data_IF_567181890795
#
_entry.id   IF_567181890795
#
_cell.length_a   1.000
_cell.length_b   1.000
_cell.length_c   1.000
_cell.angle_alpha   90.00
_cell.angle_beta   90.00
_cell.angle_gamma   90.00
#
_symmetry.space_group_name_H-M   'P 1'
#
loop_
_entity.id
_entity.type
_entity.pdbx_description
1 polymer ?
#
# COMPACT_ATOMS: atom_id res chain seq x y z
N UNK A 1 21.61 1.63 14.66
CA UNK A 1 20.63 1.90 13.93
C UNK A 1 19.57 0.71 12.86
N UNK A 2 18.85 1.26 12.33
CA UNK A 2 19.13 0.89 11.09
C UNK A 2 18.66 1.47 10.03
N UNK A 3 19.37 1.90 8.97
CA UNK A 3 19.09 3.21 7.57
C UNK A 3 18.34 2.44 6.08
N UNK A 4 17.75 3.26 5.74
CA UNK A 4 17.00 2.31 4.27
C UNK A 4 17.20 3.62 3.50
N UNK A 5 17.89 4.01 2.15
CA UNK A 5 18.18 4.58 1.17
C UNK A 5 16.75 4.79 0.21
N UNK A 6 15.93 6.05 0.42
CA UNK A 6 14.45 6.45 -0.69
C UNK A 6 14.74 7.29 -1.84
N UNK A 7 14.65 6.66 -2.91
CA UNK A 7 15.31 7.95 -4.02
C UNK A 7 13.84 8.17 -4.63
N UNK A 8 13.67 9.85 -4.94
CA UNK A 8 12.36 10.51 -4.47
C UNK A 8 12.35 11.17 -5.99
N UNK A 9 11.47 11.45 -6.94
CA UNK A 9 11.24 12.36 -7.59
C UNK A 9 11.64 13.88 -6.97
N UNK A 10 10.54 14.37 -6.27
CA UNK A 10 10.70 15.36 -5.54
C UNK A 10 10.34 14.97 -3.49
N UNK A 11 11.22 16.34 -3.01
CA UNK A 11 10.44 16.43 -1.71
C UNK A 11 9.85 18.20 -1.07
N UNK A 12 9.38 18.63 -1.94
CA UNK A 12 8.58 19.65 -1.84
C UNK A 12 8.08 19.99 -0.36
N UNK A 13 7.97 19.33 0.32
CA UNK A 13 7.45 19.12 1.50
C UNK A 13 7.28 18.26 2.46
N UNK A 14 8.02 18.46 3.49
CA UNK A 14 8.15 17.05 4.62
C UNK A 14 7.08 16.51 5.51
N UNK A 15 6.29 17.14 5.09
CA UNK A 15 4.57 17.24 5.22
C UNK A 15 4.31 15.68 4.14
N UNK A 16 4.71 15.77 3.20
CA UNK A 16 4.09 14.44 2.07
C UNK A 16 4.88 13.32 2.38
N UNK A 17 6.18 13.20 2.99
CA UNK A 17 6.75 12.17 3.15
C UNK A 17 6.21 11.44 4.10
N UNK A 18 5.47 11.48 5.48
CA UNK A 18 4.38 10.91 5.96
C UNK A 18 3.58 9.84 5.62
N UNK A 19 2.38 10.25 4.31
CA UNK A 19 1.48 10.04 3.95
C UNK A 19 2.29 8.90 2.29
N UNK A 20 3.27 9.32 2.45
CA UNK A 20 4.22 8.19 1.30
C UNK A 20 4.66 7.21 1.43
N UNK A 21 5.06 7.09 3.34
CA UNK A 21 5.33 5.90 4.18
C UNK A 21 4.29 5.17 3.76
N UNK A 22 3.18 5.45 4.17
CA UNK A 22 2.03 4.26 4.37
C UNK A 22 1.32 4.01 2.68
N UNK A 23 1.69 5.08 1.57
CA UNK A 23 1.08 4.61 0.46
C UNK A 23 2.02 3.84 -0.51
N UNK A 24 3.66 3.56 -0.16
CA UNK A 24 4.32 2.80 -0.79
C UNK A 24 4.06 1.26 -0.04
N UNK A 25 3.84 1.71 1.50
CA UNK A 25 4.20 0.32 2.72
C UNK A 25 5.43 0.51 3.14
N UNK A 26 6.52 1.54 2.99
CA UNK A 26 7.67 1.91 3.50
C UNK A 26 7.77 1.67 4.89
N UNK A 27 6.30 1.87 6.08
CA UNK A 27 6.21 1.02 7.34
C UNK A 27 6.63 -0.17 7.99
N UNK A 28 5.61 -1.03 6.52
CA UNK A 28 5.79 -2.53 6.65
C UNK A 28 7.20 -3.14 6.03
N UNK A 29 7.66 -2.13 5.34
CA UNK A 29 9.05 -2.95 5.11
C UNK A 29 10.21 -2.73 6.32
N UNK A 30 9.96 -1.03 6.81
CA UNK A 30 10.51 -0.92 8.03
C UNK A 30 10.37 -1.64 8.93
N UNK A 31 9.25 -2.43 9.14
CA UNK A 31 8.73 -3.20 10.46
C UNK A 31 9.99 -4.29 10.23
N UNK A 32 9.50 -5.20 9.25
CA UNK A 32 10.03 -6.31 8.82
C UNK A 32 11.09 -6.45 8.77
N UNK A 33 12.21 -5.83 8.27
CA UNK A 33 13.68 -5.03 8.56
C UNK A 33 13.76 -5.41 10.05
N UNK A 34 13.49 -4.25 10.74
CA UNK A 34 13.52 -4.21 12.38
C UNK A 34 13.14 -5.66 13.00
N UNK A 35 12.44 -6.23 12.53
CA UNK A 35 12.32 -7.80 12.95
C UNK A 35 13.51 -8.60 12.59
N UNK A 36 13.69 -8.94 11.24
CA UNK A 36 14.69 -9.82 10.58
C UNK A 36 15.89 -9.18 11.65
N UNK A 37 16.32 -7.81 12.04
CA UNK A 37 17.60 -7.43 12.48
C UNK A 37 17.49 -7.81 14.55
N UNK A 38 16.30 -8.12 14.86
CA UNK A 38 15.76 -8.37 15.94
C UNK A 38 15.95 -9.74 16.19
N UNK A 39 15.33 -10.43 15.28
CA UNK A 39 15.85 -12.04 15.23
C UNK A 39 17.17 -12.27 15.45
N UNK A 40 18.35 -11.64 14.44
CA UNK A 40 19.28 -12.25 14.35
C UNK A 40 20.65 -11.67 15.47
N UNK A 41 20.24 -10.05 15.83
CA UNK A 41 21.06 -9.77 16.95
C UNK A 41 20.13 -9.78 18.46
N UNK A 42 19.24 -9.65 18.59
CA UNK A 42 18.32 -9.66 19.97
C UNK A 42 18.20 -8.19 19.90
N UNK A 43 18.16 -7.51 19.59
CA UNK A 43 18.05 -6.26 19.93
C UNK A 43 16.99 -5.39 19.53
N UNK A 44 16.42 -4.58 19.13
CA UNK A 44 15.49 -3.73 18.25
C UNK A 44 16.11 -2.04 18.27
N UNK A 45 16.31 -1.89 16.88
CA UNK A 45 17.37 -0.97 16.67
C UNK A 45 16.07 0.20 16.35
N UNK A 46 16.37 1.10 16.37
CA UNK A 46 15.47 2.76 15.21
C UNK A 46 15.78 2.59 13.65
N UNK A 47 14.85 3.21 13.04
CA UNK A 47 14.52 2.66 11.75
C UNK A 47 14.92 4.19 11.58
N UNK A 48 15.55 4.47 10.14
CA UNK A 48 15.74 5.94 9.55
C UNK A 48 15.51 5.69 8.06
N UNK A 49 14.82 6.27 7.46
CA UNK A 49 15.17 6.58 5.53
C UNK A 49 15.50 7.65 5.60
N UNK A 50 16.88 7.34 4.71
CA UNK A 50 17.74 8.11 4.29
C UNK A 50 16.99 8.96 3.01
N UNK A 51 16.87 10.06 2.91
CA UNK A 51 15.55 10.37 1.10
C UNK A 51 16.65 11.50 0.92
N UNK A 52 16.39 11.25 -0.67
CA UNK A 52 17.66 11.34 -1.43
C UNK A 52 16.11 12.04 -2.76
N UNK A 53 16.65 13.30 -3.44
CA UNK A 53 15.69 13.60 -4.23
C UNK A 53 15.99 13.33 -6.14
N UNK A 54 15.84 13.54 -6.81
CA UNK A 54 16.13 14.31 -8.34
C UNK A 54 16.27 15.25 -8.81
N UNK A 55 15.65 16.15 -7.88
CA UNK A 55 15.61 18.12 -7.62
C UNK A 55 17.61 18.19 -8.04
N UNK A 56 17.65 19.20 -9.11
CA UNK A 56 18.79 20.09 -9.01
C UNK A 56 18.72 21.21 -8.54
N UNK A 57 19.57 21.90 -7.64
CA UNK A 57 20.09 20.61 -6.43
C UNK A 57 19.13 19.61 -5.26
N UNK A 58 19.57 18.67 -5.30
CA UNK A 58 19.05 16.99 -4.72
C UNK A 58 19.11 17.68 -3.26
N UNK A 59 17.55 17.38 -2.59
CA UNK A 59 17.15 17.24 -1.39
C UNK A 59 17.54 16.24 -0.43
N UNK A 60 17.75 16.08 0.68
CA UNK A 60 18.51 15.34 1.52
C UNK A 60 17.36 15.21 2.76
N UNK A 61 17.05 14.29 3.19
CA UNK A 61 16.43 14.30 4.20
C UNK A 61 16.07 13.03 5.28
N UNK A 62 16.12 13.15 6.51
CA UNK A 62 16.00 11.94 7.37
C UNK A 62 14.87 11.65 7.95
N UNK A 63 13.95 10.69 7.93
CA UNK A 63 12.84 10.79 8.45
C UNK A 63 12.86 9.15 9.66
N UNK A 64 12.82 9.30 10.80
CA UNK A 64 12.68 8.71 11.42
C UNK A 64 11.06 8.17 11.72
N UNK A 65 11.23 6.61 11.59
CA UNK A 65 9.13 6.11 11.96
C UNK A 65 9.22 5.49 13.15
N UNK A 66 8.19 6.03 13.86
CA UNK A 66 8.04 5.57 15.23
C UNK A 66 8.01 4.12 15.33
N UNK A 67 8.47 3.31 16.40
CA UNK A 67 8.32 2.26 17.14
C UNK A 67 6.86 1.85 17.16
N UNK A 68 5.75 2.59 17.34
CA UNK A 68 4.58 2.26 17.62
C UNK A 68 3.42 2.06 15.66
N UNK A 69 4.11 2.76 15.15
CA UNK A 69 3.94 2.61 13.72
C UNK A 69 4.56 1.29 13.16
N UNK A 70 5.60 0.78 13.38
CA UNK A 70 6.33 -0.10 13.05
C UNK A 70 5.75 -1.65 13.69
N UNK A 71 5.09 -1.32 15.01
CA UNK A 71 4.75 -2.73 15.72
C UNK A 71 3.25 -2.83 15.17
N UNK A 72 2.62 -1.92 14.67
CA UNK A 72 1.10 -2.14 14.11
C UNK A 72 1.48 -2.38 12.59
N UNK A 73 2.12 -2.08 12.14
CA UNK A 73 2.55 -3.07 10.77
C UNK A 73 3.19 -4.31 10.77
N UNK A 74 3.79 -4.51 11.85
CA UNK A 74 4.44 -5.69 12.02
C UNK A 74 3.46 -6.97 12.02
N UNK A 75 2.35 -6.60 12.98
CA UNK A 75 0.81 -7.04 13.47
C UNK A 75 0.26 -7.38 12.22
N UNK A 76 0.18 -6.30 11.15
CA UNK A 76 -0.66 -6.53 10.15
C UNK A 76 -0.07 -7.83 9.49
N UNK A 77 1.31 -7.54 9.12
CA UNK A 77 1.96 -8.65 8.28
C UNK A 77 1.85 -9.89 9.06
N UNK A 78 1.77 -10.34 10.40
CA UNK A 78 1.90 -11.46 11.00
C UNK A 78 0.04 -11.98 10.97
N UNK A 79 -0.78 -11.21 10.97
CA UNK A 79 -2.16 -11.70 10.45
C UNK A 79 -2.25 -12.27 9.18
N UNK A 80 -1.27 -11.75 8.49
CA UNK A 80 -1.66 -11.73 6.91
C UNK A 80 -0.71 -12.94 6.38
N UNK A 81 0.57 -13.34 7.24
CA UNK A 81 1.63 -14.04 6.66
C UNK A 81 0.95 -15.47 7.02
N UNK A 82 0.10 -15.80 7.77
CA UNK A 82 -0.52 -17.34 7.53
C UNK A 82 -1.57 -17.53 6.25
N UNK A 83 -2.68 -16.15 6.14
CA UNK A 83 -3.14 -16.50 4.68
C UNK A 83 -2.43 -16.84 3.48
N UNK A 84 -1.05 -15.50 3.56
CA UNK A 84 -0.30 -16.00 2.43
C UNK A 84 0.28 -17.45 2.15
N UNK A 85 0.39 -17.71 3.00
CA UNK A 85 1.33 -19.24 3.52
C UNK A 85 0.33 -20.53 3.06
N UNK A 86 -1.07 -20.14 3.49
CA UNK A 86 -2.39 -20.94 2.86
C UNK A 86 -2.34 -21.07 1.66
N UNK A 87 -2.71 -19.53 0.65
CA UNK A 87 -2.81 -19.64 -0.83
C UNK A 87 -1.62 -20.06 -1.27
N UNK A 88 -0.34 -19.87 -1.14
CA UNK A 88 0.72 -20.59 -1.83
C UNK A 88 0.78 -21.77 -2.21
N UNK A 89 0.59 -22.66 -0.79
CA UNK A 89 0.26 -23.88 -0.32
C UNK A 89 -1.09 -24.68 -1.33
N UNK A 90 -1.55 -23.77 -2.21
CA UNK A 90 -3.07 -23.85 -2.55
C UNK A 90 -4.25 -24.88 -1.40
N UNK A 91 -3.74 -24.46 -0.25
CA UNK A 91 -4.80 -24.52 0.71
C UNK A 91 -6.01 -23.56 0.97
N UNK A 92 -5.67 -22.45 0.78
CA UNK A 92 -6.76 -21.35 -0.34
C UNK A 92 -7.18 -20.80 -0.90
N UNK A 93 -8.00 -20.39 -2.17
CA UNK A 93 -7.92 -19.62 -3.02
C UNK A 93 -7.18 -18.10 -3.12
N UNK A 94 -6.80 -17.78 -3.64
CA UNK A 94 -6.38 -16.25 -4.24
C UNK A 94 -7.40 -15.55 -4.31
N UNK A 95 -8.41 -15.11 -3.43
CA UNK A 95 -9.21 -13.61 -3.92
C UNK A 95 -8.79 -12.50 -4.31
N UNK A 96 -9.91 -12.19 -5.25
CA UNK A 96 -9.58 -10.76 -5.80
C UNK A 96 -10.24 -9.86 -4.92
N UNK A 97 -9.29 -8.48 -5.22
CA UNK A 97 -9.63 -7.51 -3.78
C UNK A 97 -10.60 -7.09 -5.31
N UNK A 98 -11.72 -6.31 -4.18
CA UNK A 98 -12.93 -5.45 -4.83
C UNK A 98 -12.40 -4.38 -5.35
N UNK A 99 -11.22 -3.65 -4.97
CA UNK A 99 -10.81 -2.69 -5.18
C UNK A 99 -10.70 -2.56 -6.89
N UNK A 100 -11.29 -1.82 -7.77
CA UNK A 100 -11.55 -1.47 -8.70
C UNK A 100 -10.24 -0.90 -9.38
N UNK A 101 -9.35 -0.48 -8.85
CA UNK A 101 -8.69 0.28 -9.16
C UNK A 101 -7.17 -0.62 -8.95
N UNK A 102 -7.31 -1.85 -8.86
CA UNK A 102 -6.12 -3.00 -8.71
C UNK A 102 -5.93 -3.34 -10.26
N UNK A 103 -4.60 -3.08 -10.45
CA UNK A 103 -4.34 -3.59 -11.94
C UNK A 103 -3.95 -5.07 -11.99
N UNK A 104 -3.81 -5.90 -11.26
CA UNK A 104 -3.88 -7.42 -11.13
C UNK A 104 -5.66 -7.69 -11.63
N UNK A 105 -6.18 -7.24 -10.41
CA UNK A 105 -7.44 -7.56 -10.68
C UNK A 105 -8.37 -6.54 -12.28
N UNK A 106 -7.23 -5.92 -12.72
CA UNK A 106 -8.12 -5.06 -13.81
C UNK A 106 -7.55 -6.31 -15.09
N UNK A 107 -6.50 -6.11 -14.88
CA UNK A 107 -5.85 -7.28 -16.39
C UNK A 107 -6.22 -8.79 -16.83
N UNK A 108 -6.67 -8.64 -15.57
CA UNK A 108 -7.05 -10.63 -15.37
C UNK A 108 -8.63 -10.30 -15.05
N UNK A 109 -9.31 -9.32 -15.37
CA UNK A 109 -11.00 -9.96 -14.93
C UNK A 109 -11.72 -10.09 -16.86
N UNK A 110 -11.68 -11.42 -16.36
CA UNK A 110 -12.97 -12.12 -17.70
C UNK A 110 -14.85 -12.00 -17.15
N UNK A 111 -14.74 -11.70 -18.07
CA UNK A 111 -16.70 -11.24 -18.33
C UNK A 111 -17.30 -12.23 -18.19
N UNK A 112 -18.02 -12.66 -17.13
CA UNK A 112 -18.70 -14.13 -16.97
C UNK A 112 -20.21 -13.64 -17.08
N UNK A 113 -20.11 -12.56 -16.92
CA UNK A 113 -21.58 -12.30 -16.87
C UNK A 113 -21.99 -10.57 -17.06
N UNK A 114 -23.09 -9.95 -17.73
CA UNK A 114 -23.10 -9.16 -18.18
C UNK A 114 -23.44 -7.98 -16.72
N UNK A 115 -23.11 -6.83 -16.72
CA UNK A 115 -23.06 -5.72 -15.58
C UNK A 115 -24.75 -5.51 -15.49
N UNK A 116 -25.52 -5.89 -14.98
CA UNK A 116 -26.65 -5.21 -15.11
C UNK A 116 -26.86 -3.71 -14.45
N UNK A 117 -26.85 -3.15 -15.71
CA UNK A 117 -27.00 -1.65 -15.52
C UNK A 117 -28.12 -0.62 -14.26
N UNK A 118 -29.14 -1.41 -13.98
CA UNK A 118 -30.31 -0.95 -12.87
C UNK A 118 -29.02 -1.82 -11.53
N UNK A 119 -28.04 -2.07 -11.37
CA UNK A 119 -27.27 -1.62 -10.21
C UNK A 119 -26.90 -0.27 -10.05
N UNK A 120 -26.92 0.52 -10.68
CA UNK A 120 -26.65 1.90 -10.66
C UNK A 120 -27.97 2.72 -9.43
N UNK A 121 -28.91 2.35 -9.51
CA UNK A 121 -30.31 2.37 -8.39
C UNK A 121 -30.96 3.90 -9.56
N UNK A 122 -30.61 4.25 -10.91
CA UNK A 122 -31.15 5.09 -11.91
C UNK A 122 -32.49 4.08 -12.65
N UNK A 123 -33.60 4.54 -12.19
CA UNK A 123 -34.76 4.03 -13.52
C UNK A 123 -34.90 4.12 -14.39
N UNK A 124 -34.80 3.58 -15.68
CA UNK A 124 -35.54 3.67 -16.98
C UNK A 124 -35.57 5.50 -17.37
N UNK A 125 -36.52 6.06 -16.26
CA UNK A 125 -37.13 6.73 -16.30
C UNK A 125 -36.63 8.32 -15.73
N UNK A 126 -35.31 7.88 -14.53
CA UNK A 126 -34.75 8.72 -14.38
C UNK A 126 -33.32 9.33 -14.90
N UNK A 127 -33.12 8.02 -16.29
CA UNK A 127 -31.83 8.40 -17.01
C UNK A 127 -32.67 9.33 -18.19
N UNK A 128 -33.92 8.65 -18.61
CA UNK A 128 -34.13 9.72 -19.31
C UNK A 128 -34.92 11.04 -19.18
N UNK A 129 -34.74 11.64 -17.75
CA UNK A 129 -34.64 12.97 -17.45
C UNK A 129 -33.37 13.97 -17.28
N UNK A 130 -32.45 13.12 -17.66
CA UNK A 130 -31.36 13.19 -17.76
C UNK A 130 -30.93 13.71 -19.44
N UNK A 131 -31.66 13.08 -20.31
CA UNK A 131 -31.06 13.64 -21.34
C UNK A 131 -31.26 15.30 -22.44
N UNK A 132 -32.00 15.76 -20.94
CA UNK A 132 -31.71 17.72 -21.30
C UNK A 132 -30.97 18.22 -21.08
N UNK A 133 -29.37 17.61 -20.28
CA UNK A 133 -29.08 18.62 -19.76
C UNK A 133 -27.51 18.69 -20.28
N UNK A 134 -27.31 18.06 -21.69
CA UNK A 134 -26.16 18.53 -22.49
C UNK A 134 -26.52 19.31 -23.43
#
# INVERSE_FOLDING_TARGET
YIADLKYMSSLRSPNLFQPMIQYWGYDIQAAVYQEIVRQNIGKTLPFFFVVATKEKPAHLALGEISQWNMDQSLETVRKNIVRFQKIKKGALPAERCEDYGCDYCTSTKTITEPIDTDLFGMSAAQLNGMKGVI
#
